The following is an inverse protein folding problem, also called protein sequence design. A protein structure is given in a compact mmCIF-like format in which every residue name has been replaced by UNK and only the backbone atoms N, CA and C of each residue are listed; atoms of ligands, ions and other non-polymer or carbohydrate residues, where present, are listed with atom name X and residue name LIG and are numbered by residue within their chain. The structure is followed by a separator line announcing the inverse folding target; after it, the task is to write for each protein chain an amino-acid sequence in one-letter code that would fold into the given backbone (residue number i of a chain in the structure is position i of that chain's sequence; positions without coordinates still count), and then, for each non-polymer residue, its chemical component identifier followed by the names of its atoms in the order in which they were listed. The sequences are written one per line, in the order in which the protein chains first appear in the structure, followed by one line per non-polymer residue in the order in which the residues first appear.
data_IF_317633485914
#
_entry.id   IF_317633485914
#
_cell.length_a   1.000
_cell.length_b   1.000
_cell.length_c   1.000
_cell.angle_alpha   90.00
_cell.angle_beta   90.00
_cell.angle_gamma   90.00
#
_symmetry.space_group_name_H-M   'P 1'
#
loop_
_entity.id
_entity.type
_entity.pdbx_description
1 polymer ?
#
# COMPACT_ATOMS: atom_id res chain seq x y z
N UNK A 1 75.17 19.20 -12.24
CA UNK A 1 73.77 19.91 -12.69
C UNK A 1 72.31 18.58 -12.97
N UNK A 2 72.94 17.32 -12.50
CA UNK A 2 71.59 16.05 -12.87
C UNK A 2 70.83 15.64 -11.81
N UNK A 3 71.26 15.78 -10.31
CA UNK A 3 70.65 14.90 -9.35
C UNK A 3 69.51 16.14 -9.04
N UNK A 4 69.61 17.67 -9.33
CA UNK A 4 68.24 18.58 -8.83
C UNK A 4 66.97 18.04 -10.00
N UNK A 5 67.43 17.98 -11.12
CA UNK A 5 66.54 17.69 -12.17
C UNK A 5 65.68 16.64 -11.39
N UNK A 6 66.45 15.12 -11.25
CA UNK A 6 66.33 13.82 -10.97
C UNK A 6 64.79 13.69 -9.45
N UNK A 7 65.26 14.53 -8.69
CA UNK A 7 64.82 15.32 -7.28
C UNK A 7 63.73 15.31 -7.88
N UNK A 8 63.38 16.55 -8.46
CA UNK A 8 62.15 17.51 -8.98
C UNK A 8 61.72 16.75 -9.73
N UNK A 9 61.71 15.50 -10.65
CA UNK A 9 60.69 14.80 -11.34
C UNK A 9 60.46 13.75 -10.61
N UNK A 10 60.59 13.09 -9.54
CA UNK A 10 60.08 12.20 -8.51
C UNK A 10 59.06 12.91 -7.72
N UNK A 11 59.58 14.04 -7.17
CA UNK A 11 58.45 14.80 -6.03
C UNK A 11 56.94 15.28 -6.93
N UNK A 12 57.51 15.78 -8.57
CA UNK A 12 56.39 15.64 -9.13
C UNK A 12 55.44 14.81 -8.93
N UNK A 13 56.15 13.73 -9.61
CA UNK A 13 55.29 12.58 -10.01
C UNK A 13 54.80 11.93 -8.45
N UNK A 14 55.30 12.16 -7.43
CA UNK A 14 54.37 11.46 -6.29
C UNK A 14 53.62 12.40 -5.43
N UNK A 15 53.72 13.95 -6.20
CA UNK A 15 52.31 14.64 -5.74
C UNK A 15 51.27 14.43 -6.61
N UNK A 16 51.07 14.01 -7.90
CA UNK A 16 50.22 13.32 -9.01
C UNK A 16 49.74 12.00 -8.58
N UNK A 17 50.44 11.29 -8.05
CA UNK A 17 49.84 9.94 -7.10
C UNK A 17 49.28 10.12 -6.08
N UNK A 18 49.90 11.22 -5.02
CA UNK A 18 48.97 11.60 -3.78
C UNK A 18 47.20 12.27 -3.91
N UNK A 19 48.00 12.95 -5.31
CA UNK A 19 46.26 14.08 -6.08
C UNK A 19 45.86 13.00 -6.56
N UNK A 20 46.02 11.94 -7.05
CA UNK A 20 45.00 11.16 -7.53
C UNK A 20 44.00 9.95 -6.43
N UNK A 21 44.97 9.82 -5.27
CA UNK A 21 44.44 9.33 -4.24
C UNK A 21 43.68 10.30 -3.63
N UNK A 22 43.79 11.25 -3.08
CA UNK A 22 42.87 12.30 -2.52
C UNK A 22 41.60 12.36 -3.29
N UNK A 23 41.80 12.36 -4.37
CA UNK A 23 40.51 12.79 -5.28
C UNK A 23 39.55 11.27 -5.24
N UNK A 24 39.83 10.42 -5.43
CA UNK A 24 39.20 8.65 -5.06
C UNK A 24 38.49 8.48 -3.79
N UNK A 25 39.51 9.34 -2.78
CA UNK A 25 38.61 9.03 -1.06
C UNK A 25 37.70 10.23 -1.12
N UNK A 26 38.04 11.79 -1.97
CA UNK A 26 36.59 12.07 -2.16
C UNK A 26 35.40 11.66 -2.88
N UNK A 27 35.60 10.87 -3.77
CA UNK A 27 34.44 10.43 -4.42
C UNK A 27 33.60 9.72 -3.78
N UNK A 28 34.98 8.32 -3.27
CA UNK A 28 33.97 7.36 -2.36
C UNK A 28 33.48 8.25 -0.68
N UNK A 29 33.92 8.92 -0.44
CA UNK A 29 33.33 9.85 0.48
C UNK A 29 31.79 10.65 0.11
N UNK A 30 31.75 11.37 -0.86
CA UNK A 30 30.84 11.58 -1.99
C UNK A 30 29.24 10.52 -2.00
N UNK A 31 29.77 9.58 -2.33
CA UNK A 31 28.90 8.13 -2.85
C UNK A 31 28.47 7.95 -1.71
N UNK A 32 28.71 7.68 -0.21
CA UNK A 32 28.81 7.47 1.15
C UNK A 32 27.55 8.57 1.77
N UNK A 33 28.00 9.88 1.27
CA UNK A 33 27.30 10.31 1.50
C UNK A 33 25.45 10.61 0.67
N UNK A 34 26.05 10.55 -0.60
CA UNK A 34 24.88 10.16 -1.37
C UNK A 34 23.51 8.77 -1.04
N UNK A 35 24.44 7.98 -0.94
CA UNK A 35 23.65 6.79 -0.26
C UNK A 35 23.37 6.92 1.03
N UNK A 36 23.56 7.03 2.30
CA UNK A 36 23.25 7.71 3.45
C UNK A 36 22.05 8.65 3.08
N UNK A 37 21.76 9.73 2.58
CA UNK A 37 20.72 10.84 2.08
C UNK A 37 19.57 10.16 1.55
N UNK A 38 19.94 9.01 0.10
CA UNK A 38 18.84 8.27 -0.45
C UNK A 38 18.35 7.21 1.20
N UNK A 39 19.30 6.81 1.44
CA UNK A 39 17.96 6.79 2.63
C UNK A 39 17.53 6.93 3.65
N UNK A 40 18.14 7.69 3.87
CA UNK A 40 17.29 8.84 4.93
C UNK A 40 15.51 9.39 4.49
N UNK A 41 15.82 9.91 2.72
CA UNK A 41 14.71 10.04 2.51
C UNK A 41 13.98 8.95 2.14
N UNK A 42 14.30 7.54 1.95
CA UNK A 42 13.41 6.47 1.73
C UNK A 42 12.94 6.23 3.22
N UNK A 43 13.58 6.63 4.53
CA UNK A 43 13.13 6.05 5.51
C UNK A 43 11.70 7.82 6.11
N UNK A 44 12.11 8.72 5.61
CA UNK A 44 10.99 9.93 5.99
C UNK A 44 9.96 9.25 4.96
N UNK A 45 10.13 8.70 3.85
CA UNK A 45 8.83 8.65 3.26
C UNK A 45 8.52 7.51 3.35
N UNK A 46 9.22 6.48 3.74
CA UNK A 46 7.96 5.25 4.53
C UNK A 46 7.52 5.70 5.76
N UNK A 47 8.03 6.78 6.41
CA UNK A 47 7.06 6.98 8.13
C UNK A 47 5.75 7.92 7.19
N UNK A 48 6.10 8.68 6.39
CA UNK A 48 5.08 9.37 5.79
C UNK A 48 3.64 8.76 5.34
N UNK A 49 4.02 8.03 4.30
CA UNK A 49 3.14 6.92 3.99
C UNK A 49 2.42 6.07 5.30
N UNK A 50 3.12 5.50 6.30
CA UNK A 50 2.43 4.72 7.56
C UNK A 50 1.47 5.87 8.15
N UNK A 51 1.93 7.26 8.41
CA UNK A 51 1.43 8.29 9.36
C UNK A 51 0.17 8.32 8.37
N UNK A 52 0.12 8.55 7.50
CA UNK A 52 -1.43 9.00 6.32
C UNK A 52 -2.19 7.98 6.48
N UNK A 53 -1.74 6.50 6.25
CA UNK A 53 -2.58 5.71 6.16
C UNK A 53 -3.41 5.21 7.48
N UNK A 54 -3.03 5.91 8.53
CA UNK A 54 -3.12 5.77 9.56
C UNK A 54 -4.27 7.01 10.28
N UNK A 55 -4.13 8.17 9.78
CA UNK A 55 -4.96 9.40 10.29
C UNK A 55 -6.47 9.39 10.68
N UNK A 56 -7.03 9.43 11.36
CA UNK A 56 -8.38 9.72 11.70
C UNK A 56 -9.44 10.37 10.31
N UNK A 57 -8.52 11.30 9.67
CA UNK A 57 -9.29 12.31 8.79
C UNK A 57 -9.43 10.96 7.66
N UNK A 58 -8.88 9.87 7.94
CA UNK A 58 -9.51 8.61 6.56
C UNK A 58 -10.50 8.21 7.28
N UNK A 59 -10.89 7.74 8.25
CA UNK A 59 -12.17 6.93 9.27
C UNK A 59 -13.43 7.68 8.44
N UNK A 60 -13.78 9.02 7.84
CA UNK A 60 -15.25 9.24 7.62
C UNK A 60 -15.29 8.99 5.81
N UNK A 61 -14.28 9.28 5.03
CA UNK A 61 -13.67 8.67 3.74
C UNK A 61 -14.02 7.44 3.77
N UNK A 62 -13.92 6.51 4.59
CA UNK A 62 -13.77 5.01 4.27
C UNK A 62 -15.66 4.87 4.67
N UNK A 63 -16.05 5.62 5.95
CA UNK A 63 -17.42 5.29 5.78
C UNK A 63 -17.95 6.32 4.65
N UNK A 64 -17.88 6.52 3.89
CA UNK A 64 -18.54 6.97 2.79
C UNK A 64 -18.24 6.02 1.36
N UNK A 65 -16.65 5.56 1.77
CA UNK A 65 -16.91 3.82 0.41
C UNK A 65 -17.73 3.10 0.58
N UNK A 66 -17.57 2.70 2.43
CA UNK A 66 -17.89 1.38 2.54
C UNK A 66 -19.76 1.58 2.66
N UNK A 67 -20.42 2.84 2.58
CA UNK A 67 -21.94 3.29 2.55
C UNK A 67 -22.21 3.05 1.42
N UNK A 68 -21.37 3.76 0.07
CA UNK A 68 -21.56 3.96 -1.17
C UNK A 68 -21.55 2.21 -1.73
N UNK A 69 -20.70 1.61 -1.22
CA UNK A 69 -20.74 -0.09 -1.63
C UNK A 69 -22.43 -0.99 -1.21
N UNK A 70 -22.17 -0.08 0.34
CA UNK A 70 -23.60 -1.19 0.84
C UNK A 70 -24.99 -0.34 0.18
N UNK A 71 -24.98 0.92 -0.59
CA UNK A 71 -26.17 1.53 -1.27
C UNK A 71 -26.24 0.81 -2.21
N UNK A 72 -25.65 -0.22 -2.87
CA UNK A 72 -25.67 -0.94 -4.01
C UNK A 72 -25.51 -2.15 -3.87
N UNK A 73 -26.03 -2.52 -2.85
CA UNK A 73 -26.19 -3.92 -2.19
C UNK A 73 -25.06 -4.79 -2.68
N UNK A 74 -23.29 -4.61 -2.41
CA UNK A 74 -22.58 -5.50 -3.11
C UNK A 74 -21.96 -5.52 -1.53
N UNK A 75 -21.65 -7.16 -1.32
CA UNK A 75 -21.32 -7.88 -0.24
C UNK A 75 -19.64 -8.23 -0.31
N UNK A 76 -19.20 -8.14 -1.51
CA UNK A 76 -17.91 -8.68 -2.08
C UNK A 76 -17.48 -7.28 -3.08
N UNK A 77 -16.20 -7.29 -3.21
CA UNK A 77 -14.92 -6.96 -4.14
C UNK A 77 -13.83 -6.62 -4.55
N UNK A 78 -13.08 -7.19 -5.55
CA UNK A 78 -12.00 -7.98 -5.70
C UNK A 78 -11.42 -7.54 -6.97
N UNK A 79 -10.74 -6.47 -6.82
CA UNK A 79 -9.77 -6.08 -8.13
C UNK A 79 -8.34 -6.25 -8.04
N UNK A 80 -7.87 -7.32 -8.42
CA UNK A 80 -6.20 -7.94 -8.42
C UNK A 80 -6.38 -8.61 -10.21
N UNK A 81 -5.19 -8.18 -11.06
CA UNK A 81 -4.60 -8.36 -12.34
C UNK A 81 -5.11 -9.73 -12.13
N UNK A 82 -5.15 -10.88 -11.63
CA UNK A 82 -5.66 -12.51 -12.24
C UNK A 82 -6.76 -12.20 -11.76
N UNK A 83 -7.95 -11.78 -10.95
CA UNK A 83 -9.20 -11.98 -10.30
C UNK A 83 -10.04 -10.13 -10.24
N UNK A 84 -10.53 -10.16 -11.24
CA UNK A 84 -11.70 -9.06 -10.89
C UNK A 84 -13.03 -9.83 -10.60
N UNK A 85 -13.94 -9.26 -9.23
CA UNK A 85 -14.94 -10.00 -9.60
C UNK A 85 -16.17 -8.84 -8.48
N UNK A 86 -16.80 -8.91 -8.29
CA UNK A 86 -17.89 -8.12 -7.95
C UNK A 86 -19.61 -8.71 -7.35
N UNK A 87 -19.72 -9.33 -5.99
CA UNK A 87 -21.12 -9.59 -5.78
C UNK A 87 -22.44 -9.17 -4.89
N UNK A 88 -22.95 -8.98 -5.23
CA UNK A 88 -24.10 -8.02 -5.07
C UNK A 88 -25.74 -9.45 -5.01
N UNK A 89 -26.59 -8.08 -4.08
CA UNK A 89 -27.88 -8.70 -4.31
C UNK A 89 -28.15 -9.30 -5.68
N UNK A 90 -28.07 -8.37 -6.51
CA UNK A 90 -28.60 -8.79 -8.28
C UNK A 90 -27.54 -9.67 -8.87
N UNK A 91 -26.76 -9.84 -8.30
CA UNK A 91 -25.79 -11.15 -8.98
C UNK A 91 -24.32 -11.08 -8.45
N UNK A 92 -23.80 -11.95 -9.43
CA UNK A 92 -22.15 -11.70 -8.98
C UNK A 92 -21.37 -12.30 -10.23
N UNK A 93 -20.49 -11.22 -10.52
CA UNK A 93 -19.99 -11.08 -11.35
C UNK A 93 -18.20 -11.54 -11.79
N UNK A 94 -17.46 -11.65 -12.55
CA UNK A 94 -16.30 -11.98 -12.47
C UNK A 94 -15.55 -11.65 -14.18
N UNK A 95 -14.39 -11.15 -14.55
CA UNK A 95 -13.88 -11.04 -15.36
C UNK A 95 -12.86 -12.45 -16.08
N UNK A 96 -13.82 -13.44 -15.55
CA UNK A 96 -12.98 -15.08 -15.74
C UNK A 96 -14.12 -15.85 -15.07
N UNK A 97 -14.62 -16.81 -15.71
CA UNK A 97 -15.29 -17.77 -15.30
C UNK A 97 -14.32 -18.74 -14.84
N UNK A 98 -14.28 -18.47 -12.85
CA UNK A 98 -13.75 -19.71 -12.10
C UNK A 98 -12.90 -20.04 -11.90
N UNK A 99 -11.96 -20.78 -10.53
CA UNK A 99 -10.92 -20.96 -10.08
C UNK A 99 -10.36 -19.54 -9.54
N UNK A 100 -10.09 -18.54 -9.47
CA UNK A 100 -8.46 -17.87 -9.10
C UNK A 100 -9.54 -16.81 -8.37
N UNK A 101 -10.32 -16.59 -8.54
CA UNK A 101 -11.60 -14.90 -7.60
C UNK A 101 -11.82 -15.83 -6.49
N UNK A 102 -11.97 -17.39 -6.09
CA UNK A 102 -12.07 -17.59 -4.24
C UNK A 102 -13.55 -17.14 -4.27
N UNK A 103 -14.51 -18.64 -4.13
CA UNK A 103 -15.74 -18.73 -4.09
C UNK A 103 -16.62 -19.08 -5.41
N UNK A 104 -16.93 -20.61 -5.95
CA UNK A 104 -17.77 -20.93 -6.30
C UNK A 104 -18.20 -20.63 -8.08
N UNK A 105 -18.36 -21.73 -8.55
CA UNK A 105 -18.54 -22.25 -10.15
C UNK A 105 -19.60 -21.55 -10.39
N UNK A 106 -20.18 -19.86 -9.91
CA UNK A 106 -21.33 -19.52 -10.62
C UNK A 106 -21.35 -18.22 -11.04
N UNK A 107 -20.17 -17.57 -10.94
CA UNK A 107 -19.91 -16.25 -11.56
C UNK A 107 -20.45 -15.96 -13.04
N UNK A 108 -21.13 -14.85 -13.11
CA UNK A 108 -21.28 -14.91 -15.03
C UNK A 108 -19.77 -14.03 -15.08
N UNK A 109 -19.84 -14.15 -16.18
CA UNK A 109 -19.43 -12.89 -16.97
C UNK A 109 -19.27 -11.34 -16.70
N UNK A 110 -18.69 -10.45 -16.92
CA UNK A 110 -19.18 -9.21 -16.18
C UNK A 110 -20.08 -8.67 -17.74
N UNK A 111 -21.73 -8.63 -17.51
CA UNK A 111 -22.29 -7.38 -18.60
C UNK A 111 -22.09 -5.74 -18.63
N UNK A 112 -22.66 -5.13 -18.51
CA UNK A 112 -23.04 -3.99 -18.81
C UNK A 112 -23.32 -3.26 -17.35
N UNK A 113 -24.60 -4.39 -16.53
CA UNK A 113 -24.26 -3.77 -14.94
C UNK A 113 -23.53 -4.07 -14.02
N UNK A 114 -22.88 -5.57 -14.37
CA UNK A 114 -21.58 -5.89 -13.23
C UNK A 114 -20.56 -4.89 -13.71
N UNK A 115 -20.40 -4.50 -15.15
CA UNK A 115 -18.99 -3.65 -15.17
C UNK A 115 -19.49 -2.05 -14.63
N UNK A 116 -20.49 -1.74 -14.41
CA UNK A 116 -20.73 -0.74 -13.92
C UNK A 116 -20.67 -0.39 -12.48
N UNK A 117 -21.31 -1.62 -11.70
CA UNK A 117 -20.86 -1.99 -10.45
C UNK A 117 -19.57 -1.84 -10.12
N UNK A 118 -18.62 -2.63 -10.85
CA UNK A 118 -17.21 -2.64 -10.27
C UNK A 118 -16.77 -1.18 -10.74
N UNK A 119 -16.87 -0.56 -12.16
CA UNK A 119 -16.60 0.67 -11.67
C UNK A 119 -16.69 1.82 -10.84
N UNK A 120 -18.13 1.77 -10.45
CA UNK A 120 -18.31 2.52 -9.75
C UNK A 120 -17.74 2.34 -7.71
N UNK A 121 -17.76 1.35 -7.39
CA UNK A 121 -16.53 0.95 -6.79
C UNK A 121 -15.47 0.89 -6.87
N UNK A 122 -14.49 0.95 -7.71
CA UNK A 122 -13.17 1.53 -8.34
C UNK A 122 -13.16 3.11 -8.34
N UNK A 123 -14.03 3.81 -8.87
CA UNK A 123 -14.08 5.27 -8.39
C UNK A 123 -13.94 5.48 -6.99
N UNK A 124 -14.97 5.04 -6.49
CA UNK A 124 -15.33 5.65 -4.66
C UNK A 124 -13.71 5.50 -4.31
N UNK A 125 -13.13 4.55 -4.30
CA UNK A 125 -11.95 3.87 -3.69
C UNK A 125 -11.05 4.91 -4.03
N UNK A 126 -10.93 5.53 -5.63
CA UNK A 126 -9.88 6.13 -5.99
C UNK A 126 -10.08 8.25 -5.81
N UNK A 127 -11.37 7.94 -4.91
CA UNK A 127 -11.88 9.42 -4.58
C UNK A 127 -11.24 9.45 -3.26
N UNK A 128 -11.08 8.41 -2.53
CA UNK A 128 -10.98 8.13 -1.12
C UNK A 128 -9.19 7.99 -1.02
N UNK A 129 -8.54 7.86 -1.97
CA UNK A 129 -7.13 7.60 -2.59
C UNK A 129 -6.74 6.23 -1.92
N UNK A 130 -7.55 5.51 -1.53
CA UNK A 130 -6.88 3.77 -1.81
C UNK A 130 -6.97 2.79 -2.83
N UNK A 131 -6.33 2.23 -2.98
CA UNK A 131 -6.27 1.06 -3.96
C UNK A 131 -6.33 -0.68 -3.46
N UNK A 132 -7.75 -0.70 -2.89
CA UNK A 132 -8.05 -1.66 -2.09
C UNK A 132 -7.74 -3.16 -3.36
N UNK A 133 -7.65 -4.31 -2.91
CA UNK A 133 -7.42 -5.90 -3.52
C UNK A 133 -8.95 -6.52 -2.86
N UNK A 134 -9.36 -6.02 -2.05
CA UNK A 134 -10.63 -6.80 -1.76
C UNK A 134 -11.00 -6.05 -0.67
N UNK A 135 -12.79 -5.81 -1.26
CA UNK A 135 -13.53 -5.24 -0.03
C UNK A 135 -14.89 -5.83 0.36
N UNK A 136 -14.91 -6.62 1.66
CA UNK A 136 -15.92 -7.31 2.15
C UNK A 136 -16.78 -6.15 2.88
N UNK A 137 -18.28 -6.34 2.79
CA UNK A 137 -19.28 -5.99 3.80
C UNK A 137 -19.56 -6.85 4.32
N UNK A 138 -20.77 -6.63 5.48
CA UNK A 138 -21.99 -7.36 6.11
C UNK A 138 -22.31 -5.76 6.60
N UNK A 139 -24.06 -6.20 6.14
CA UNK A 139 -24.97 -5.57 6.48
C UNK A 139 -25.86 -6.19 7.03
N UNK A 140 -26.46 -5.12 8.02
CA UNK A 140 -27.88 -5.86 8.79
C UNK A 140 -29.02 -4.99 8.32
N UNK A 141 -30.11 -5.67 7.92
CA UNK A 141 -31.03 -4.28 7.79
C UNK A 141 -30.81 -3.06 7.34
N UNK A 142 -29.94 -3.16 6.16
CA UNK A 142 -28.96 -1.78 5.22
C UNK A 142 -28.57 -1.25 5.90
N UNK A 143 -28.01 -1.77 7.20
CA UNK A 143 -26.50 -0.92 7.80
C UNK A 143 -25.79 -1.57 7.69
N UNK A 144 -24.11 -0.94 7.81
CA UNK A 144 -23.57 -2.12 7.88
C UNK A 144 -22.90 -2.19 9.22
N UNK A 145 -22.47 -3.16 9.32
CA UNK A 145 -22.09 -4.15 10.78
C UNK A 145 -20.60 -4.39 10.95
N UNK A 146 -20.39 -4.74 9.50
CA UNK A 146 -18.62 -4.86 9.65
C UNK A 146 -18.41 -4.76 7.84
N UNK A 147 -17.24 -3.83 8.05
CA UNK A 147 -16.47 -3.94 6.59
C UNK A 147 -14.95 -4.44 6.53
N UNK A 148 -14.93 -4.75 5.55
CA UNK A 148 -13.11 -4.77 5.71
C UNK A 148 -12.61 -4.76 4.35
N UNK A 149 -12.08 -3.78 4.75
CA UNK A 149 -11.04 -2.87 3.15
C UNK A 149 -9.35 -3.65 2.79
N UNK A 150 -8.80 -4.97 2.02
CA UNK A 150 -7.58 -4.77 1.98
C UNK A 150 -6.60 -4.68 1.21
N UNK A 151 -6.15 -4.06 1.32
CA UNK A 151 -4.26 -3.48 0.47
C UNK A 151 -3.22 -4.11 -0.25
N UNK A 152 -3.10 -3.69 -1.26
CA UNK A 152 -1.70 -4.52 -1.89
C UNK A 152 -0.65 -3.82 -1.26
N UNK A 153 -0.19 -3.45 -0.60
CA UNK A 153 1.48 -2.79 -0.44
C UNK A 153 2.35 -3.74 -0.32
N UNK A 154 2.91 -3.73 -1.28
CA UNK A 154 4.04 -4.64 -1.86
C UNK A 154 4.61 -5.22 -0.95
N UNK A 155 5.06 -5.38 0.51
CA UNK A 155 5.52 -5.82 1.63
C UNK A 155 4.89 -6.09 3.05
N UNK A 156 3.32 -6.30 2.83
CA UNK A 156 2.67 -6.76 4.15
C UNK A 156 1.14 -6.49 4.06
N UNK A 157 0.73 -7.17 3.92
CA UNK A 157 -0.95 -7.11 4.05
C UNK A 157 -1.40 -6.34 5.28
N UNK A 158 -2.24 -4.97 4.23
CA UNK A 158 -2.72 -4.06 5.43
C UNK A 158 -4.54 -4.17 5.13
N UNK A 159 -5.21 -3.89 6.11
CA UNK A 159 -6.71 -3.82 6.23
C UNK A 159 -6.85 -2.92 6.70
N UNK A 160 -8.10 -1.93 6.32
CA UNK A 160 -8.99 -1.47 7.08
C UNK A 160 -10.09 -2.17 7.77
N UNK A 161 -10.50 -1.88 8.86
CA UNK A 161 -11.88 -2.70 9.36
C UNK A 161 -12.55 -2.01 10.29
N UNK A 162 -13.91 -1.83 9.43
CA UNK A 162 -14.71 -1.17 10.29
C UNK A 162 -15.36 -2.10 11.46
N UNK A 163 -15.81 -2.19 12.43
CA UNK A 163 -16.69 -2.86 13.51
C UNK A 163 -17.15 -1.97 14.86
N UNK A 164 -17.84 -1.16 14.53
CA UNK A 164 -18.71 -0.44 15.35
C UNK A 164 -19.41 -1.19 16.79
N UNK A 165 -19.93 -1.99 16.23
CA UNK A 165 -20.63 -2.81 17.78
C UNK A 165 -19.84 -3.19 18.58
N UNK A 166 -17.84 -3.42 18.58
CA UNK A 166 -17.24 -4.08 19.76
C UNK A 166 -15.57 -3.60 19.06
N UNK A 167 -15.01 -3.33 19.73
CA UNK A 167 -13.45 -3.01 19.78
C UNK A 167 -12.92 -4.31 18.67
N UNK A 168 -12.82 -4.03 17.64
CA UNK A 168 -11.88 -4.77 16.64
C UNK A 168 -10.47 -5.77 17.44
N UNK A 169 -10.13 -6.94 17.70
CA UNK A 169 -9.22 -7.63 18.61
C UNK A 169 -9.04 -8.74 17.53
N UNK A 170 -7.38 -9.15 16.59
CA UNK A 170 -7.44 -9.89 16.32
C UNK A 170 -7.05 -10.91 17.21
N UNK A 171 -7.44 -12.07 16.50
CA UNK A 171 -7.16 -13.57 17.56
C UNK A 171 -5.51 -14.12 17.21
N UNK A 172 -4.78 -13.67 16.48
CA UNK A 172 -3.86 -14.30 15.87
C UNK A 172 -2.40 -13.32 16.05
N UNK A 173 -3.23 -12.24 16.32
CA UNK A 173 -1.35 -11.13 16.46
C UNK A 173 -1.50 -10.33 17.87
N UNK A 174 -0.20 -9.63 18.33
CA UNK A 174 -0.53 -8.76 19.36
C UNK A 174 -1.11 -7.13 19.10
N UNK A 175 -1.37 -6.60 20.41
CA UNK A 175 -2.38 -5.66 20.10
C UNK A 175 -1.72 -4.31 19.77
N UNK A 176 -0.27 -4.47 19.21
CA UNK A 176 0.16 -3.61 18.42
C UNK A 176 0.11 -3.55 16.68
N UNK A 177 -0.32 -3.91 16.61
CA UNK A 177 -0.34 -4.58 14.51
C UNK A 177 -1.62 -3.59 14.65
N UNK A 178 -2.51 -3.73 15.45
CA UNK A 178 -4.13 -2.96 14.97
C UNK A 178 -4.31 -1.28 15.31
N UNK A 179 -4.21 -0.33 15.02
CA UNK A 179 -4.44 1.04 15.41
C UNK A 179 -5.66 1.25 15.20
N UNK A 180 -6.22 1.93 16.41
CA UNK A 180 -7.33 2.56 15.77
C UNK A 180 -7.33 3.96 15.64
N UNK A 181 -8.36 4.53 14.38
CA UNK A 181 -8.09 5.17 13.85
C UNK A 181 -10.27 6.12 14.53
N UNK A 182 -10.58 5.92 15.08
CA UNK A 182 -11.78 6.87 15.58
C UNK A 182 -13.02 6.57 14.61
N UNK A 183 -14.14 6.33 15.06
CA UNK A 183 -15.32 6.16 14.47
C UNK A 183 -15.79 4.56 14.17
N UNK A 184 -15.26 3.88 14.71
CA UNK A 184 -15.35 2.07 14.96
C UNK A 184 -14.30 1.41 13.55
N UNK A 185 -13.18 2.48 13.33
CA UNK A 185 -12.34 2.00 12.16
C UNK A 185 -11.21 1.56 12.54
N UNK A 186 -10.75 0.44 12.21
CA UNK A 186 -9.05 -0.26 12.59
C UNK A 186 -8.11 0.03 11.47
N UNK A 187 -6.87 0.53 11.35
CA UNK A 187 -5.80 0.14 10.21
C UNK A 187 -5.32 -1.15 11.27
N UNK A 188 -5.42 -2.15 10.24
CA UNK A 188 -4.58 -3.69 10.91
C UNK A 188 -3.24 -3.11 9.52
N UNK A 189 -2.19 -4.06 10.23
CA UNK A 189 -1.00 -3.88 9.53
C UNK A 189 -0.71 -5.76 9.76
N UNK A 190 -0.92 -5.84 8.94
CA UNK A 190 -0.66 -7.90 9.04
C UNK A 190 1.16 -7.96 8.27
N UNK A 191 1.94 -7.10 8.63
CA UNK A 191 3.07 -7.19 8.11
C UNK A 191 3.75 -8.96 8.24
N UNK A 192 4.40 -9.04 7.21
CA UNK A 192 5.36 -10.37 7.07
C UNK A 192 6.23 -10.53 8.38
#
# INVERSE_FOLDING_TARGET
MSIYLSIKSVVTKTIKVLGLILLEIIRAALKLVLFVAAVLVLIVFCMWLTADSTSPKLSPLLTELVNTVNEHRISRYHNQDWCKSIESETGNYADKPSSTCGSDDENKPFDAHGAQLFALVSYAATKVHIAPTRIDIQSEHGRVTFARIDLSCLFGYAAYVYSPQKTYVTQERKPTDVRDMTGGWYYENRGI
#
